data_IF_269832121912
#
_entry.id   IF_269832121912
#
_cell.length_a   1.000
_cell.length_b   1.000
_cell.length_c   1.000
_cell.angle_alpha   90.00
_cell.angle_beta   90.00
_cell.angle_gamma   90.00
#
_symmetry.space_group_name_H-M   'P 1'
#
loop_
_entity.id
_entity.type
_entity.pdbx_description
1 polymer ?
#
# COMPACT_ATOMS: atom_id res chain seq x y z
N UNK A 1 -21.81 51.52 -12.93
CA UNK A 1 -22.52 51.82 -11.46
C UNK A 1 -24.10 50.56 -12.03
N UNK A 2 -24.13 49.40 -10.57
CA UNK A 2 -25.40 48.94 -10.41
C UNK A 2 -24.75 48.41 -9.09
N UNK A 3 -25.71 48.62 -8.32
CA UNK A 3 -25.80 48.54 -6.83
C UNK A 3 -25.57 47.33 -6.23
N UNK A 4 -25.05 46.80 -4.99
CA UNK A 4 -24.49 46.28 -4.26
C UNK A 4 -26.11 45.73 -3.48
N UNK A 5 -26.55 44.89 -2.98
CA UNK A 5 -27.50 44.99 -1.80
C UNK A 5 -27.14 43.36 -1.29
N UNK A 6 -27.81 43.43 0.25
CA UNK A 6 -26.39 42.46 1.17
C UNK A 6 -27.81 41.28 0.91
N UNK A 7 -27.50 39.99 1.16
CA UNK A 7 -28.10 39.03 1.19
C UNK A 7 -27.75 38.38 2.78
N UNK A 8 -28.58 38.22 3.96
CA UNK A 8 -28.20 38.13 5.21
C UNK A 8 -29.12 36.78 4.89
N UNK A 9 -28.71 35.41 5.57
CA UNK A 9 -29.49 34.25 6.05
C UNK A 9 -28.81 33.86 7.27
N UNK A 10 -29.43 34.42 8.37
CA UNK A 10 -29.25 33.67 9.39
C UNK A 10 -30.50 32.64 9.36
N UNK A 11 -29.70 31.74 9.88
CA UNK A 11 -30.99 30.22 10.04
C UNK A 11 -30.02 29.15 10.80
N UNK A 12 -30.59 29.37 12.18
CA UNK A 12 -30.38 28.17 13.34
C UNK A 12 -31.06 26.94 13.08
N UNK A 13 -29.72 25.86 13.75
CA UNK A 13 -30.26 24.44 13.36
C UNK A 13 -29.57 24.12 14.51
N UNK A 14 -30.37 24.02 15.42
CA UNK A 14 -30.35 23.22 16.63
C UNK A 14 -30.08 21.56 16.96
N UNK A 15 -29.02 21.06 17.36
CA UNK A 15 -28.98 19.21 17.07
C UNK A 15 -28.35 19.33 18.50
N UNK A 16 -29.51 18.22 18.84
CA UNK A 16 -28.63 17.50 20.42
C UNK A 16 -27.54 17.12 20.53
N UNK A 17 -26.93 17.01 21.55
CA UNK A 17 -25.78 16.30 21.86
C UNK A 17 -26.03 15.72 23.23
N UNK A 18 -25.85 14.35 23.20
CA UNK A 18 -25.89 13.65 24.61
C UNK A 18 -24.15 13.14 24.64
N UNK A 19 -24.00 13.50 25.87
CA UNK A 19 -23.30 12.55 26.89
C UNK A 19 -21.80 12.74 26.96
N UNK A 20 -21.51 13.59 27.79
CA UNK A 20 -19.49 13.55 28.20
C UNK A 20 -19.30 12.94 29.77
N UNK A 21 -18.84 11.66 29.63
CA UNK A 21 -18.63 11.71 31.18
C UNK A 21 -17.18 10.95 30.71
N UNK A 22 -16.34 11.58 31.79
CA UNK A 22 -14.85 11.11 32.35
C UNK A 22 -15.57 10.71 33.43
N UNK A 23 -13.84 9.51 34.36
CA UNK A 23 -12.82 10.32 34.56
C UNK A 23 -12.06 9.00 34.57
N UNK A 24 -11.01 9.36 34.17
CA UNK A 24 -9.51 8.33 34.54
C UNK A 24 -9.47 8.69 35.95
N UNK A 25 -8.99 7.96 37.04
CA UNK A 25 -8.16 7.87 38.09
C UNK A 25 -7.79 6.11 38.49
N UNK A 26 -6.48 6.72 38.83
CA UNK A 26 -6.01 5.80 40.03
C UNK A 26 -5.38 4.34 40.22
N UNK A 27 -4.19 4.15 39.61
CA UNK A 27 -3.12 3.48 40.35
C UNK A 27 -3.71 2.38 41.70
N UNK A 28 -3.29 1.41 41.78
CA UNK A 28 -2.93 0.47 42.75
C UNK A 28 -2.01 -0.74 42.22
N UNK A 29 -0.87 -0.61 42.89
CA UNK A 29 -0.10 -1.80 42.98
C UNK A 29 -0.60 -2.84 43.75
N UNK A 30 -0.63 -4.59 43.62
CA UNK A 30 0.06 -5.64 44.28
C UNK A 30 0.25 -6.75 43.18
N UNK A 31 1.48 -6.83 43.80
CA UNK A 31 2.07 -8.03 43.89
C UNK A 31 1.10 -9.09 44.16
N UNK A 32 1.74 -10.22 43.44
CA UNK A 32 1.44 -11.59 43.78
C UNK A 32 1.99 -12.69 42.54
N UNK A 33 3.31 -13.26 42.88
CA UNK A 33 4.02 -14.34 42.12
C UNK A 33 3.54 -15.12 42.96
N UNK A 34 2.59 -16.14 41.44
CA UNK A 34 2.26 -17.78 41.78
C UNK A 34 3.33 -18.38 41.06
N UNK A 35 4.23 -19.26 41.88
CA UNK A 35 5.31 -20.45 40.77
C UNK A 35 3.78 -21.38 40.67
N UNK A 36 3.51 -22.00 39.51
CA UNK A 36 3.07 -23.16 39.45
C UNK A 36 3.88 -24.06 39.22
N UNK A 37 4.18 -24.86 40.35
CA UNK A 37 4.73 -26.40 40.61
C UNK A 37 4.34 -26.91 39.48
N UNK A 38 5.38 -27.52 38.56
CA UNK A 38 5.49 -28.35 37.68
C UNK A 38 5.62 -29.81 38.56
N UNK A 39 4.46 -30.60 38.51
CA UNK A 39 4.59 -32.50 39.10
C UNK A 39 5.48 -32.68 37.97
N UNK A 40 6.64 -33.21 38.26
CA UNK A 40 7.35 -34.20 37.48
C UNK A 40 6.45 -35.81 38.21
N UNK A 41 5.96 -36.19 37.07
CA UNK A 41 5.64 -38.04 37.10
C UNK A 41 6.26 -38.73 35.87
N UNK A 42 7.26 -39.23 36.39
CA UNK A 42 7.92 -40.24 36.15
C UNK A 42 7.21 -41.62 36.16
N UNK A 43 6.81 -42.24 34.35
CA UNK A 43 6.66 -43.71 34.78
C UNK A 43 7.28 -43.96 33.96
N UNK A 44 8.50 -45.28 33.56
CA UNK A 44 9.32 -45.75 33.14
C UNK A 44 8.64 -46.95 32.70
N UNK A 45 8.45 -47.52 31.18
CA UNK A 45 8.51 -49.14 31.06
C UNK A 45 7.37 -49.16 29.98
N UNK A 46 8.19 -49.15 28.48
CA UNK A 46 7.99 -50.14 27.21
C UNK A 46 9.06 -50.19 26.47
N UNK A 47 10.09 -51.06 26.48
CA UNK A 47 11.01 -51.26 25.28
C UNK A 47 10.14 -51.78 23.95
N UNK A 48 9.42 -50.52 23.02
CA UNK A 48 9.07 -51.22 21.41
C UNK A 48 10.01 -50.84 20.94
N UNK A 49 10.55 -51.92 19.90
CA UNK A 49 11.41 -52.05 18.65
C UNK A 49 10.34 -51.48 17.50
N UNK A 50 10.21 -50.03 17.47
CA UNK A 50 8.90 -49.15 16.38
C UNK A 50 10.32 -48.31 15.46
N UNK A 51 10.69 -48.91 14.68
CA UNK A 51 11.78 -47.34 13.71
C UNK A 51 11.50 -46.32 14.26
N UNK A 52 11.84 -45.63 14.56
CA UNK A 52 12.30 -44.01 14.22
C UNK A 52 12.47 -43.90 12.76
N UNK A 53 11.31 -43.42 12.12
CA UNK A 53 11.43 -43.19 10.75
C UNK A 53 11.97 -41.71 11.23
N UNK A 54 13.32 -41.64 11.21
CA UNK A 54 13.34 -40.05 11.13
C UNK A 54 13.29 -40.17 9.40
N UNK A 55 12.53 -39.61 8.98
CA UNK A 55 12.31 -39.16 7.35
C UNK A 55 12.35 -37.79 7.94
N UNK A 56 13.88 -37.38 7.90
CA UNK A 56 14.75 -35.99 7.56
C UNK A 56 13.45 -36.25 5.90
N UNK A 57 12.76 -35.01 5.35
CA UNK A 57 12.40 -34.72 4.04
C UNK A 57 13.12 -34.53 3.84
N UNK A 58 14.12 -34.33 3.30
CA UNK A 58 14.60 -33.98 2.08
C UNK A 58 14.10 -32.43 1.16
N UNK A 59 14.06 -31.61 1.77
CA UNK A 59 13.50 -30.61 1.40
C UNK A 59 14.27 -30.21 0.18
N UNK A 60 13.75 -30.87 -1.33
CA UNK A 60 14.25 -30.85 -2.54
C UNK A 60 14.42 -29.19 -2.41
N UNK A 61 15.47 -28.60 -3.28
CA UNK A 61 15.85 -26.93 -3.53
C UNK A 61 14.29 -26.50 -3.96
N UNK A 62 14.16 -25.53 -3.02
CA UNK A 62 13.34 -24.42 -3.44
C UNK A 62 13.01 -24.34 -4.63
N UNK A 63 12.20 -24.55 -5.10
CA UNK A 63 11.56 -23.85 -6.95
C UNK A 63 12.52 -22.47 -6.88
N UNK A 64 12.67 -22.10 -7.80
CA UNK A 64 13.27 -20.89 -8.12
C UNK A 64 12.46 -19.79 -8.32
N UNK A 65 11.68 -18.71 -7.77
CA UNK A 65 11.00 -17.53 -8.29
C UNK A 65 10.66 -17.59 -9.53
N UNK A 66 9.35 -17.79 -9.89
CA UNK A 66 8.82 -17.27 -10.82
C UNK A 66 8.97 -15.78 -11.43
N UNK A 67 9.75 -15.90 -12.87
CA UNK A 67 9.55 -14.02 -13.15
C UNK A 67 8.26 -13.77 -13.41
N UNK A 68 8.40 -12.41 -12.57
CA UNK A 68 6.43 -11.58 -12.49
C UNK A 68 5.76 -11.57 -14.23
N UNK A 69 6.99 -11.61 -15.70
CA UNK A 69 6.07 -11.42 -16.53
C UNK A 69 5.64 -12.79 -17.12
N UNK A 70 6.01 -14.12 -16.71
CA UNK A 70 5.67 -15.24 -16.47
C UNK A 70 4.58 -15.76 -15.28
N UNK A 71 4.69 -15.37 -14.69
CA UNK A 71 3.07 -15.66 -13.51
C UNK A 71 2.11 -15.36 -14.11
N UNK A 72 1.30 -16.31 -13.77
CA UNK A 72 -0.51 -16.56 -13.76
C UNK A 72 -0.58 -15.03 -13.06
N UNK A 73 -2.24 -15.07 -13.05
CA UNK A 73 -2.69 -13.80 -12.87
C UNK A 73 -3.33 -14.43 -10.88
N UNK A 74 -3.14 -15.85 -10.75
CA UNK A 74 -3.12 -15.84 -9.14
C UNK A 74 -2.28 -15.58 -8.63
N UNK A 75 -0.65 -16.48 -9.51
CA UNK A 75 0.34 -15.96 -8.41
C UNK A 75 0.86 -14.37 -8.71
N UNK A 76 0.17 -13.73 -9.81
CA UNK A 76 0.44 -12.06 -9.52
C UNK A 76 -0.34 -11.36 -8.66
N UNK A 77 -1.75 -12.05 -8.08
CA UNK A 77 -2.13 -11.50 -7.12
C UNK A 77 -1.43 -11.96 -5.53
N UNK A 78 -1.03 -13.11 -5.35
CA UNK A 78 -0.15 -13.51 -4.40
C UNK A 78 1.51 -12.83 -4.12
N UNK A 79 1.60 -12.53 -5.18
CA UNK A 79 2.76 -11.69 -5.60
C UNK A 79 3.16 -10.12 -4.63
N UNK A 80 1.80 -9.48 -5.52
CA UNK A 80 0.97 -8.04 -5.35
C UNK A 80 1.23 -8.01 -3.71
N UNK A 81 -0.12 -8.90 -3.23
CA UNK A 81 -0.03 -9.28 -1.80
C UNK A 81 1.00 -9.44 -0.61
N UNK A 82 1.87 -10.00 -1.09
CA UNK A 82 2.74 -10.58 0.14
C UNK A 82 4.29 -9.76 -0.32
N UNK A 83 4.68 -9.65 -1.70
CA UNK A 83 5.61 -8.86 -1.81
C UNK A 83 5.48 -7.08 -2.10
N UNK A 84 4.47 -6.57 -3.33
CA UNK A 84 4.80 -5.70 -3.18
C UNK A 84 4.10 -4.51 -2.81
N UNK A 85 2.78 -5.00 -2.07
CA UNK A 85 2.18 -4.23 -1.10
C UNK A 85 2.62 -3.71 0.26
N UNK A 86 3.33 -4.60 1.03
CA UNK A 86 4.15 -4.52 2.45
C UNK A 86 5.34 -3.75 1.60
N UNK A 87 6.19 -3.58 0.89
CA UNK A 87 6.84 -3.15 0.25
C UNK A 87 7.18 -1.59 -0.19
N UNK A 88 5.92 -1.12 -1.05
CA UNK A 88 5.35 -0.32 -1.41
C UNK A 88 4.62 0.48 0.12
N UNK A 89 4.37 -0.13 0.92
CA UNK A 89 3.84 0.79 1.81
C UNK A 89 4.42 1.09 3.13
N UNK A 90 6.13 0.22 2.89
CA UNK A 90 7.29 1.02 3.61
C UNK A 90 7.35 2.35 2.92
N UNK A 91 7.61 2.29 1.42
CA UNK A 91 8.39 3.60 0.85
C UNK A 91 7.19 4.80 0.85
N UNK A 92 5.81 4.23 1.10
CA UNK A 92 5.01 5.60 1.00
C UNK A 92 5.20 5.95 2.66
N UNK A 93 5.06 5.13 3.61
CA UNK A 93 5.08 5.15 4.79
C UNK A 93 6.25 6.40 5.25
N UNK A 94 7.14 6.17 4.66
CA UNK A 94 8.64 6.81 4.63
C UNK A 94 8.34 8.25 4.09
N UNK A 95 7.30 8.16 3.07
CA UNK A 95 6.92 9.70 2.35
C UNK A 95 6.23 10.53 3.04
N UNK A 96 4.89 9.69 3.80
CA UNK A 96 4.04 10.48 4.57
C UNK A 96 3.40 9.48 5.49
N UNK A 97 3.11 9.48 6.78
CA UNK A 97 2.63 8.31 7.77
C UNK A 97 1.24 7.97 7.42
N UNK A 98 0.30 9.15 6.72
CA UNK A 98 -1.04 8.88 6.04
C UNK A 98 -1.22 7.81 5.24
N UNK A 99 0.14 7.18 4.68
CA UNK A 99 -0.12 6.01 4.16
C UNK A 99 -0.41 4.63 4.64
N UNK A 100 -0.36 4.69 5.77
CA UNK A 100 -0.32 3.73 6.83
C UNK A 100 -1.68 2.60 6.52
N UNK A 101 -2.42 3.37 5.74
CA UNK A 101 -3.66 2.97 5.87
C UNK A 101 -4.00 2.70 4.28
N UNK A 102 -2.82 2.94 3.13
CA UNK A 102 -3.15 2.28 2.00
C UNK A 102 -3.69 0.52 1.87
N UNK A 103 -3.96 0.42 0.78
CA UNK A 103 -5.27 -0.80 0.53
C UNK A 103 -4.81 -0.77 -1.29
N UNK A 104 -4.85 -2.36 -1.70
CA UNK A 104 -5.25 -2.28 -3.12
C UNK A 104 -5.56 -1.67 -4.10
N UNK A 105 -6.94 -0.95 -3.25
CA UNK A 105 -7.66 0.26 -4.07
C UNK A 105 -7.19 1.74 -3.66
N UNK A 106 -5.80 1.72 -3.20
CA UNK A 106 -5.00 2.83 -3.85
C UNK A 106 -4.27 2.88 -5.40
N UNK A 107 -4.03 2.22 -5.72
CA UNK A 107 -3.37 1.68 -6.99
C UNK A 107 -4.48 1.33 -7.96
N UNK A 108 -5.43 0.31 -7.61
CA UNK A 108 -6.17 -0.10 -8.58
C UNK A 108 -7.85 0.05 -8.49
N UNK A 109 -7.94 1.12 -7.83
CA UNK A 109 -9.42 1.42 -7.74
C UNK A 109 -10.51 0.91 -7.72
N UNK A 110 -11.68 1.21 -8.38
CA UNK A 110 -12.72 -0.07 -9.17
C UNK A 110 -12.23 -1.56 -9.11
N UNK A 111 -10.96 -1.61 -9.81
CA UNK A 111 -10.67 -2.67 -10.36
C UNK A 111 -10.41 -3.97 -9.04
N UNK A 112 -10.40 -3.49 -8.22
CA UNK A 112 -10.35 -4.30 -6.74
C UNK A 112 -11.89 -4.90 -6.56
N UNK A 113 -12.61 -3.99 -7.02
CA UNK A 113 -14.18 -4.41 -6.73
C UNK A 113 -14.75 -6.03 -8.04
N UNK A 114 -14.17 -5.51 -9.30
CA UNK A 114 -14.21 -6.05 -10.55
C UNK A 114 -13.45 -7.53 -10.17
N UNK A 115 -12.56 -7.83 -9.29
CA UNK A 115 -11.56 -8.45 -9.42
C UNK A 115 -10.24 -8.42 -11.01
N UNK A 116 -10.32 -7.19 -11.39
CA UNK A 116 -9.77 -7.18 -12.42
C UNK A 116 -8.26 -6.44 -12.42
N UNK A 117 -8.46 -5.84 -11.48
CA UNK A 117 -7.09 -4.94 -11.00
C UNK A 117 -6.55 -4.13 -12.07
N UNK A 118 -7.40 -3.52 -13.32
CA UNK A 118 -7.12 -2.93 -14.30
C UNK A 118 -5.91 -1.60 -13.96
N UNK A 119 -4.70 -1.69 -14.24
CA UNK A 119 -4.23 -0.67 -14.91
C UNK A 119 -3.95 -0.42 -16.17
N UNK A 120 -3.59 0.99 -16.37
CA UNK A 120 -4.09 2.44 -15.61
C UNK A 120 -5.41 2.60 -15.14
N UNK A 121 -5.37 2.70 -14.15
CA UNK A 121 -6.78 2.84 -13.01
C UNK A 121 -7.24 4.30 -12.71
N UNK A 122 -8.36 4.85 -13.19
CA UNK A 122 -9.32 6.08 -12.84
C UNK A 122 -9.43 6.40 -11.61
N UNK A 123 -8.87 5.54 -10.67
CA UNK A 123 -9.08 5.90 -9.23
C UNK A 123 -8.07 6.87 -8.91
N UNK A 124 -6.99 6.85 -9.62
CA UNK A 124 -5.54 7.56 -9.63
C UNK A 124 -5.68 8.77 -10.76
N UNK A 125 -5.23 10.04 -9.96
CA UNK A 125 -5.46 11.21 -10.22
C UNK A 125 -4.63 11.51 -12.24
N UNK A 126 -5.34 11.54 -13.26
CA UNK A 126 -4.73 11.73 -14.21
C UNK A 126 -3.81 12.76 -14.70
N UNK A 127 -2.40 12.16 -15.58
CA UNK A 127 -1.93 13.36 -15.69
C UNK A 127 -1.39 13.82 -16.89
N UNK A 128 -1.16 15.02 -17.36
CA UNK A 128 -1.05 15.80 -18.57
C UNK A 128 -0.01 14.69 -19.26
N UNK A 129 -0.72 14.27 -20.73
CA UNK A 129 0.13 13.79 -21.74
C UNK A 129 1.28 13.97 -22.23
N UNK A 130 1.88 14.89 -22.16
CA UNK A 130 2.60 15.82 -23.12
C UNK A 130 3.92 16.65 -21.24
N UNK A 131 5.13 16.43 -21.91
CA UNK A 131 5.99 17.01 -21.43
C UNK A 131 5.66 18.46 -21.52
N UNK A 132 5.30 19.49 -22.42
CA UNK A 132 5.00 20.75 -22.16
C UNK A 132 4.12 20.69 -20.67
N UNK A 133 3.15 20.28 -21.23
CA UNK A 133 1.50 20.18 -19.89
C UNK A 133 1.91 19.39 -18.81
N UNK A 134 3.07 18.75 -18.71
CA UNK A 134 3.39 18.18 -17.85
C UNK A 134 4.32 18.76 -16.78
N UNK A 135 5.21 19.48 -17.21
CA UNK A 135 5.60 20.65 -16.71
C UNK A 135 5.40 21.85 -16.28
N UNK A 136 4.33 22.39 -17.12
CA UNK A 136 3.01 23.10 -16.40
C UNK A 136 2.80 22.79 -14.93
N UNK A 137 2.26 21.58 -15.57
CA UNK A 137 1.14 21.22 -13.91
C UNK A 137 1.72 21.01 -12.87
N UNK A 138 2.91 20.40 -12.76
CA UNK A 138 4.04 20.18 -11.81
C UNK A 138 4.39 21.71 -11.20
N UNK A 139 4.79 22.92 -12.16
CA UNK A 139 5.59 23.92 -11.88
C UNK A 139 4.14 25.01 -11.80
N UNK A 140 3.01 24.64 -11.61
CA UNK A 140 2.10 25.21 -11.21
C UNK A 140 1.88 25.61 -10.27
N UNK A 141 2.27 27.10 -9.54
CA UNK A 141 2.13 28.15 -8.17
C UNK A 141 0.82 27.97 -7.40
N UNK A 142 -0.14 27.33 -8.04
CA UNK A 142 -1.55 27.49 -6.92
C UNK A 142 -1.21 25.96 -6.57
N UNK A 143 -0.37 24.96 -6.86
CA UNK A 143 -0.43 23.67 -6.47
C UNK A 143 1.43 23.33 -6.22
N UNK A 144 2.11 24.01 -5.27
CA UNK A 144 3.07 23.90 -5.01
C UNK A 144 3.46 22.42 -4.29
N UNK A 145 2.78 21.50 -4.04
CA UNK A 145 3.05 20.05 -3.29
C UNK A 145 2.98 19.16 -4.75
N UNK A 146 2.75 19.66 -5.98
CA UNK A 146 2.72 18.90 -7.14
C UNK A 146 4.25 18.52 -7.28
N UNK A 147 5.24 19.61 -6.63
CA UNK A 147 6.85 19.00 -7.61
C UNK A 147 7.43 18.07 -7.17
N UNK A 148 6.94 18.46 -5.12
CA UNK A 148 7.55 17.39 -4.05
C UNK A 148 6.64 16.04 -3.99
N UNK A 149 5.46 15.75 -4.53
CA UNK A 149 5.00 15.05 -4.74
C UNK A 149 5.28 13.81 -6.25
N UNK A 150 5.58 15.06 -7.06
CA UNK A 150 6.15 14.28 -8.32
C UNK A 150 7.36 13.73 -8.40
N UNK A 151 8.42 14.46 -7.83
CA UNK A 151 9.80 13.85 -6.96
C UNK A 151 9.42 12.45 -6.48
N UNK A 152 9.04 12.72 -5.49
CA UNK A 152 8.67 11.20 -4.90
C UNK A 152 8.23 10.22 -5.37
N UNK A 153 6.88 10.86 -6.47
CA UNK A 153 6.64 9.24 -7.62
C UNK A 153 7.86 9.04 -8.37
N UNK A 154 8.62 9.93 -8.97
CA UNK A 154 9.37 9.43 -9.66
C UNK A 154 10.65 8.75 -9.39
N UNK A 155 11.07 9.55 -8.23
CA UNK A 155 12.83 9.15 -7.26
C UNK A 155 12.81 8.00 -6.56
N UNK A 156 11.23 7.34 -6.21
CA UNK A 156 11.01 6.45 -4.89
C UNK A 156 9.90 5.42 -5.67
N UNK A 157 9.00 6.09 -6.28
CA UNK A 157 7.87 5.01 -6.31
C UNK A 157 7.78 4.08 -7.87
N UNK A 158 8.30 4.46 -8.82
CA UNK A 158 8.27 4.39 -10.24
C UNK A 158 9.59 3.28 -10.24
N UNK A 159 10.95 3.90 -9.87
CA UNK A 159 12.21 2.85 -9.64
C UNK A 159 11.47 1.51 -8.85
N UNK A 160 11.30 1.99 -7.49
CA UNK A 160 10.71 0.81 -6.54
C UNK A 160 9.78 -0.64 -7.42
N UNK A 161 8.46 -0.06 -8.01
CA UNK A 161 7.97 -0.93 -8.92
C UNK A 161 8.64 -1.59 -9.45
N UNK A 162 9.40 -0.50 -10.78
CA UNK A 162 10.26 -1.18 -11.79
C UNK A 162 10.71 -2.38 -11.52
N UNK A 163 11.14 -2.20 -10.29
CA UNK A 163 12.16 -3.79 -9.49
C UNK A 163 11.37 -4.40 -9.40
N UNK A 164 10.79 -4.29 -8.79
CA UNK A 164 9.60 -5.54 -8.03
C UNK A 164 9.10 -6.23 -8.69
N UNK A 165 8.78 -5.64 -10.22
CA UNK A 165 7.82 -6.03 -11.89
C UNK A 165 9.09 -6.90 -12.20
N UNK A 166 10.33 -6.43 -12.18
CA UNK A 166 11.41 -6.57 -12.97
C UNK A 166 11.19 -6.36 -14.22
N UNK A 167 10.32 -5.32 -14.61
CA UNK A 167 10.10 -4.09 -15.92
C UNK A 167 11.07 -2.84 -16.16
N UNK A 168 11.87 -3.07 -17.27
CA UNK A 168 12.77 -2.22 -17.28
C UNK A 168 12.37 -0.72 -17.10
N UNK A 169 12.45 0.49 -16.13
CA UNK A 169 11.76 1.22 -16.31
C UNK A 169 12.55 2.14 -17.50
N UNK A 170 11.34 3.28 -17.50
CA UNK A 170 11.27 4.25 -18.64
C UNK A 170 13.15 5.29 -18.41
N UNK A 171 13.46 5.43 -19.42
CA UNK A 171 15.10 6.54 -19.06
C UNK A 171 14.37 7.83 -20.50
N UNK A 172 13.77 8.87 -19.84
CA UNK A 172 13.67 10.02 -21.13
C UNK A 172 14.63 10.29 -22.00
N UNK A 173 16.28 10.17 -21.31
CA UNK A 173 17.33 10.02 -21.67
C UNK A 173 17.25 9.67 -22.98
N UNK A 174 17.54 8.35 -22.83
CA UNK A 174 17.49 7.36 -24.45
C UNK A 174 16.24 6.98 -24.35
N UNK A 175 15.03 7.57 -24.04
CA UNK A 175 13.52 7.43 -24.83
C UNK A 175 13.83 5.57 -25.02
N UNK A 176 13.80 4.63 -23.45
CA UNK A 176 13.97 3.24 -23.46
C UNK A 176 13.59 2.91 -22.31
N UNK A 177 13.03 1.85 -22.43
CA UNK A 177 11.88 1.05 -20.79
C UNK A 177 10.66 0.78 -21.41
N UNK A 178 9.84 -0.21 -20.53
CA UNK A 178 8.66 -0.15 -20.61
C UNK A 178 7.69 0.50 -18.93
N UNK A 179 8.17 0.31 -17.83
CA UNK A 179 8.00 0.88 -17.05
C UNK A 179 8.00 2.53 -16.31
N UNK A 180 6.52 3.44 -16.56
CA UNK A 180 6.80 4.42 -16.47
C UNK A 180 5.58 4.79 -15.64
N UNK A 181 5.27 6.17 -16.08
CA UNK A 181 3.99 7.08 -15.09
C UNK A 181 2.79 6.31 -15.06
N UNK A 182 2.71 6.02 -16.62
CA UNK A 182 1.20 5.97 -17.96
C UNK A 182 1.08 4.30 -17.31
N UNK A 183 1.54 3.39 -16.46
CA UNK A 183 1.47 2.01 -16.19
C UNK A 183 0.65 2.20 -14.89
N UNK A 184 0.52 3.43 -14.38
CA UNK A 184 -0.74 3.63 -12.73
C UNK A 184 -1.58 4.72 -13.43
N UNK A 185 -0.62 5.98 -14.11
CA UNK A 185 -1.80 6.86 -14.34
C UNK A 185 -2.64 7.10 -15.65
N UNK A 186 -3.57 7.35 -15.57
CA UNK A 186 -4.07 7.84 -17.12
C UNK A 186 -3.68 9.29 -17.91
N UNK A 187 -3.04 9.09 -18.89
CA UNK A 187 -2.59 10.21 -19.71
C UNK A 187 -4.20 10.72 -20.61
N UNK A 188 -3.83 12.32 -20.09
CA UNK A 188 -4.86 13.24 -21.02
C UNK A 188 -4.70 13.41 -21.92
N UNK A 189 -5.41 13.57 -22.87
CA UNK A 189 -5.07 13.65 -24.64
C UNK A 189 -4.18 12.99 -25.53
N UNK A 190 -4.19 11.78 -24.80
CA UNK A 190 -3.89 10.05 -25.76
C UNK A 190 -4.47 9.46 -25.78
N UNK A 191 -5.24 9.34 -27.05
CA UNK A 191 -6.54 8.52 -27.32
C UNK A 191 -6.56 6.87 -26.95
N UNK A 192 -7.62 6.24 -26.17
CA UNK A 192 -7.45 4.77 -25.67
C UNK A 192 -6.98 3.85 -26.73
#
# INVERSE_FOLDING_TARGET
MNTVGPATNDATAEAAQPDRSPPSERRTRRTAAVLRRISMAACLFAAACGGADDSEQEQGPEPEPVAWQDMSFEERTEYMTDVVMPRMKEVFVAYDPKFESMSCETCHGDGVASGTYAMPSAGIAPLPGSEEGFLEWVGDPEHPERQEWTNFMFDKVVPEMADLLQIPRFDPTTQTGEFSCNNCHMLEGTEP
#
